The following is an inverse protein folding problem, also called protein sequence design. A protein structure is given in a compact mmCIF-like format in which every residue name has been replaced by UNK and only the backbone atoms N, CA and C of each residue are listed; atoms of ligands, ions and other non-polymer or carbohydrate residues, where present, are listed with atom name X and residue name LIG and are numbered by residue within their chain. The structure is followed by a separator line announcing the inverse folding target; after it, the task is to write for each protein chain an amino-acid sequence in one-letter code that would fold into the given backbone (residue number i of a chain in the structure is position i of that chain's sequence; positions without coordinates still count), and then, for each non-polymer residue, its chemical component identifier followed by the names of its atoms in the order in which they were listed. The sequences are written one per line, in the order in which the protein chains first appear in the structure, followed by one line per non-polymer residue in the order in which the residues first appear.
data_IF_898343831976
#
_entry.id   IF_898343831976
#
_cell.length_a   1.000
_cell.length_b   1.000
_cell.length_c   1.000
_cell.angle_alpha   90.00
_cell.angle_beta   90.00
_cell.angle_gamma   90.00
#
_symmetry.space_group_name_H-M   'P 1'
#
loop_
_entity.id
_entity.type
_entity.pdbx_description
1 polymer ?
#
# COMPACT_ATOMS: atom_id res chain seq x y z
N UNK A 1 -1.01 -38.31 11.93
CA UNK A 1 -0.56 -37.31 12.03
C UNK A 1 -1.45 -35.97 12.45
N UNK A 2 -1.25 -35.65 13.57
CA UNK A 2 -2.43 -34.49 14.83
C UNK A 2 -2.83 -33.41 13.61
N UNK A 3 -3.66 -33.15 13.36
CA UNK A 3 -4.26 -31.98 12.67
C UNK A 3 -4.19 -30.82 13.78
N UNK A 4 -2.99 -29.75 13.27
CA UNK A 4 -2.53 -28.53 13.78
C UNK A 4 -4.20 -27.98 13.64
N UNK A 5 -4.61 -27.46 14.81
CA UNK A 5 -5.93 -26.90 15.02
C UNK A 5 -5.60 -25.43 15.16
N UNK A 6 -6.06 -24.58 14.30
CA UNK A 6 -6.16 -23.28 14.38
C UNK A 6 -7.43 -22.46 14.83
N UNK A 7 -6.85 -21.42 15.81
CA UNK A 7 -8.54 -20.89 16.29
C UNK A 7 -8.42 -19.37 15.36
N UNK A 8 -9.23 -18.90 15.23
CA UNK A 8 -9.39 -17.23 14.11
C UNK A 8 -9.15 -17.04 12.73
N UNK A 9 -8.44 -16.62 12.21
CA UNK A 9 -8.25 -16.37 10.72
C UNK A 9 -7.55 -17.62 9.64
N UNK A 10 -7.07 -18.20 10.54
CA UNK A 10 -6.35 -19.55 9.70
C UNK A 10 -7.47 -20.67 9.73
N UNK A 11 -8.26 -20.60 10.53
CA UNK A 11 -9.30 -21.92 11.11
C UNK A 11 -9.43 -22.83 9.84
N UNK A 12 -9.17 -24.31 9.74
CA UNK A 12 -8.65 -25.30 8.74
C UNK A 12 -8.26 -24.91 7.64
N UNK A 13 -6.88 -24.23 7.47
CA UNK A 13 -6.42 -23.96 7.02
C UNK A 13 -4.61 -24.54 6.77
N UNK A 14 -4.78 -25.88 7.02
CA UNK A 14 -3.76 -26.63 7.32
C UNK A 14 -2.45 -26.65 6.36
N UNK A 15 -3.57 -26.94 5.13
CA UNK A 15 -2.58 -27.38 3.84
C UNK A 15 -2.43 -26.15 3.50
N UNK A 16 -2.69 -24.98 2.96
CA UNK A 16 -2.74 -23.42 2.96
C UNK A 16 -0.77 -22.87 4.04
N UNK A 17 -0.99 -22.96 5.39
CA UNK A 17 -0.41 -22.75 6.21
C UNK A 17 0.70 -23.62 5.77
N UNK A 18 1.29 -25.00 5.54
CA UNK A 18 1.89 -25.71 5.30
C UNK A 18 2.77 -25.09 3.90
N UNK A 19 1.96 -25.04 2.94
CA UNK A 19 2.51 -24.22 2.05
C UNK A 19 2.73 -22.90 2.20
N UNK A 20 2.35 -22.26 3.15
CA UNK A 20 3.04 -20.72 2.81
C UNK A 20 4.41 -21.11 4.05
N UNK A 21 4.38 -21.70 4.47
CA UNK A 21 5.59 -22.64 5.77
C UNK A 21 6.75 -22.80 4.61
N UNK A 22 6.55 -23.44 3.87
CA UNK A 22 7.53 -24.05 2.52
C UNK A 22 7.75 -23.30 1.58
N UNK A 23 7.12 -22.45 1.37
CA UNK A 23 7.29 -20.95 0.59
C UNK A 23 8.25 -19.84 0.84
N UNK A 24 8.12 -19.81 2.32
CA UNK A 24 9.30 -18.92 3.21
C UNK A 24 10.53 -19.74 3.11
N UNK A 25 10.40 -20.98 3.51
CA UNK A 25 12.18 -21.69 3.26
C UNK A 25 12.28 -21.94 1.41
N UNK A 26 11.75 -21.05 0.92
CA UNK A 26 11.72 -21.33 -0.76
C UNK A 26 11.77 -22.97 -1.18
N UNK A 27 11.08 -24.19 -0.49
CA UNK A 27 11.06 -24.79 -1.29
C UNK A 27 9.96 -25.35 -2.57
N UNK A 28 9.01 -24.79 -1.96
CA UNK A 28 7.70 -24.30 -3.36
C UNK A 28 7.58 -23.27 -3.62
N UNK A 29 7.06 -22.40 -4.25
CA UNK A 29 7.08 -21.57 -5.09
C UNK A 29 5.29 -21.33 -5.63
N UNK A 30 4.68 -20.49 -5.88
CA UNK A 30 3.38 -19.79 -6.35
C UNK A 30 4.25 -19.69 -8.33
N UNK A 31 3.65 -21.15 -8.57
CA UNK A 31 3.67 -21.04 -10.02
C UNK A 31 2.56 -20.14 -11.11
N UNK A 32 1.54 -19.90 -10.35
CA UNK A 32 0.35 -19.47 -10.85
C UNK A 32 -0.47 -19.05 -10.47
N UNK A 33 -1.87 -18.99 -11.06
CA UNK A 33 -3.18 -18.79 -10.46
C UNK A 33 -4.22 -19.48 -11.59
N UNK A 34 -5.52 -19.60 -10.75
CA UNK A 34 -6.17 -19.78 -11.29
C UNK A 34 -7.74 -19.27 -10.70
N UNK A 35 -8.16 -18.16 -11.46
CA UNK A 35 -9.16 -17.24 -10.76
C UNK A 35 -8.28 -16.87 -8.98
N UNK A 36 -9.15 -17.35 -7.88
CA UNK A 36 -8.63 -16.97 -6.79
C UNK A 36 -7.47 -18.10 -5.97
N UNK A 37 -7.44 -19.08 -6.52
CA UNK A 37 -6.47 -20.36 -5.73
C UNK A 37 -5.31 -20.12 -6.77
N UNK A 38 -4.28 -20.39 -5.67
CA UNK A 38 -2.90 -20.24 -6.07
C UNK A 38 -2.55 -21.54 -6.57
N UNK A 39 -1.62 -21.64 -7.71
CA UNK A 39 -1.24 -23.10 -7.85
C UNK A 39 0.31 -23.08 -7.18
N UNK A 40 1.15 -24.27 -6.72
CA UNK A 40 2.07 -23.99 -6.26
C UNK A 40 3.25 -25.19 -7.05
N UNK A 41 3.93 -25.30 -6.96
CA UNK A 41 5.24 -26.45 -7.97
C UNK A 41 6.66 -25.78 -6.72
N UNK A 42 7.46 -27.27 -7.24
CA UNK A 42 8.70 -26.74 -6.52
C UNK A 42 9.40 -25.30 -6.97
N UNK A 43 10.13 -25.05 -5.76
CA UNK A 43 10.67 -23.84 -6.23
C UNK A 43 11.53 -23.55 -7.41
N UNK A 44 12.39 -24.74 -7.19
CA UNK A 44 13.52 -25.16 -8.28
C UNK A 44 13.23 -25.24 -9.31
N UNK A 45 11.76 -25.19 -10.08
CA UNK A 45 10.89 -25.25 -11.24
C UNK A 45 10.23 -23.82 -11.69
N UNK A 46 10.41 -22.84 -10.72
CA UNK A 46 9.76 -21.51 -10.87
C UNK A 46 10.60 -20.58 -10.52
N UNK A 47 11.70 -20.66 -9.93
CA UNK A 47 12.76 -19.85 -9.69
C UNK A 47 14.03 -19.86 -10.56
N UNK A 48 15.03 -19.01 -10.53
CA UNK A 48 15.97 -19.43 -11.64
C UNK A 48 17.22 -20.17 -10.61
N UNK A 49 18.10 -21.42 -11.23
CA UNK A 49 18.88 -21.86 -10.27
C UNK A 49 20.22 -21.39 -9.99
N UNK A 50 20.76 -20.48 -10.61
CA UNK A 50 21.80 -19.59 -10.31
C UNK A 50 21.44 -18.56 -9.30
N UNK A 51 19.96 -18.59 -8.67
CA UNK A 51 19.97 -17.47 -7.47
C UNK A 51 20.49 -17.61 -5.98
N UNK A 52 21.66 -17.24 -6.18
CA UNK A 52 22.81 -17.05 -5.06
C UNK A 52 21.73 -16.39 -3.82
N UNK A 53 21.52 -17.68 -3.17
CA UNK A 53 20.93 -17.60 -1.68
C UNK A 53 22.15 -16.70 -0.95
N UNK A 54 21.64 -15.36 -0.14
CA UNK A 54 22.99 -14.42 0.40
C UNK A 54 22.38 -15.43 2.23
N UNK A 55 23.65 -14.75 2.73
CA UNK A 55 23.46 -15.16 4.12
C UNK A 55 22.50 -13.91 4.97
N UNK A 56 21.64 -14.61 6.22
CA UNK A 56 20.74 -13.82 6.88
C UNK A 56 21.03 -12.56 7.01
N UNK A 57 21.90 -11.90 7.44
CA UNK A 57 22.70 -10.92 7.74
C UNK A 57 22.55 -9.78 6.24
N UNK A 58 23.31 -10.51 5.19
CA UNK A 58 23.66 -9.63 3.78
C UNK A 58 21.89 -9.53 3.18
N UNK A 59 21.16 -10.64 3.68
CA UNK A 59 19.40 -10.67 2.99
C UNK A 59 18.67 -9.42 4.22
N UNK A 60 18.91 -9.07 5.19
CA UNK A 60 18.48 -7.84 6.15
C UNK A 60 18.79 -6.97 5.51
N UNK A 61 20.15 -6.53 5.16
CA UNK A 61 20.74 -5.33 4.57
C UNK A 61 19.89 -5.18 3.39
N UNK A 62 20.18 -6.34 2.35
CA UNK A 62 19.51 -6.09 1.29
C UNK A 62 17.97 -5.76 1.01
N UNK A 63 17.19 -5.94 2.04
CA UNK A 63 16.07 -5.62 2.31
C UNK A 63 15.45 -4.59 2.76
N UNK A 64 16.59 -3.84 3.81
CA UNK A 64 16.61 -2.81 4.52
C UNK A 64 16.59 -1.22 3.56
N UNK A 65 17.72 -1.74 2.40
CA UNK A 65 18.10 -0.82 1.40
C UNK A 65 17.25 -0.71 0.52
N UNK A 66 16.91 -1.74 0.05
CA UNK A 66 15.52 -1.81 -0.69
C UNK A 66 14.49 -0.99 -0.55
N UNK A 67 13.69 -1.30 1.13
CA UNK A 67 12.92 -0.42 1.51
C UNK A 67 13.20 0.86 1.54
N UNK A 68 14.22 1.20 2.12
CA UNK A 68 14.46 2.97 2.15
C UNK A 68 14.44 3.66 0.73
N UNK A 69 15.03 2.74 -0.25
CA UNK A 69 14.48 3.14 -1.60
C UNK A 69 13.47 3.72 -1.97
N UNK A 70 12.32 2.39 -1.90
CA UNK A 70 11.20 2.68 -1.95
C UNK A 70 10.06 3.55 -0.98
N UNK A 71 10.96 3.96 0.14
CA UNK A 71 10.05 4.81 1.06
C UNK A 71 10.66 6.24 1.09
N UNK A 72 12.14 6.64 0.43
CA UNK A 72 12.59 7.91 0.53
C UNK A 72 13.51 7.83 1.75
N UNK A 73 12.35 8.07 2.68
CA UNK A 73 13.05 8.50 4.62
C UNK A 73 12.22 7.17 5.11
N UNK A 74 13.03 6.88 6.40
CA UNK A 74 12.34 5.89 7.40
C UNK A 74 13.27 5.96 8.66
N UNK A 75 12.48 5.10 9.45
CA UNK A 75 13.12 5.24 10.90
C UNK A 75 14.24 4.41 10.65
N UNK A 76 15.09 3.92 11.73
CA UNK A 76 16.09 3.54 12.10
C UNK A 76 15.88 2.54 12.44
N UNK A 77 14.98 2.72 13.66
CA UNK A 77 14.51 1.44 14.82
C UNK A 77 12.47 2.25 14.95
N UNK A 78 11.88 0.68 14.75
CA UNK A 78 10.76 0.99 15.34
C UNK A 78 10.01 -0.13 15.88
N UNK A 79 8.39 -0.18 16.49
CA UNK A 79 8.11 -1.44 17.29
C UNK A 79 8.02 -2.71 15.90
N UNK A 80 8.76 -3.30 15.73
CA UNK A 80 8.33 -4.23 14.65
C UNK A 80 6.70 -4.79 15.51
N UNK A 81 5.94 -4.64 14.12
CA UNK A 81 4.78 -5.71 14.06
C UNK A 81 5.59 -6.71 13.87
N UNK A 82 4.70 -8.04 14.24
CA UNK A 82 4.69 -9.47 14.09
C UNK A 82 4.92 -9.83 11.79
N UNK A 83 5.71 -10.49 11.56
CA UNK A 83 5.59 -10.29 10.44
C UNK A 83 6.35 -9.40 8.70
N UNK A 84 6.27 -8.24 9.44
CA UNK A 84 7.09 -7.09 8.84
C UNK A 84 7.58 -5.55 9.84
N UNK A 85 9.00 -5.73 9.98
CA UNK A 85 9.30 -4.78 10.68
C UNK A 85 9.88 -3.77 9.36
N UNK A 86 9.15 -2.35 9.39
CA UNK A 86 9.09 -1.20 8.62
C UNK A 86 10.15 -0.62 8.82
N UNK A 87 11.03 -0.62 9.70
CA UNK A 87 12.43 0.32 10.03
C UNK A 87 13.34 -0.02 9.21
N UNK A 88 14.65 0.24 8.92
CA UNK A 88 15.70 -0.29 7.84
C UNK A 88 16.98 0.32 8.79
N UNK A 89 16.92 0.16 9.95
CA UNK A 89 18.53 -0.35 10.38
C UNK A 89 19.31 1.09 10.05
N UNK A 90 20.84 0.39 9.97
CA UNK A 90 21.73 1.71 9.12
C UNK A 90 21.73 1.90 7.53
N UNK A 91 20.31 1.23 6.80
CA UNK A 91 20.38 1.80 5.32
C UNK A 91 20.69 3.28 5.29
N UNK A 92 20.99 3.37 4.02
CA UNK A 92 20.87 4.90 3.74
C UNK A 92 22.17 6.02 4.53
N UNK A 93 21.66 7.42 4.69
CA UNK A 93 22.30 7.90 5.44
C UNK A 93 21.83 8.59 6.93
N UNK A 94 22.00 9.06 7.98
CA UNK A 94 21.34 9.54 9.16
C UNK A 94 20.65 11.16 8.42
N UNK A 95 19.27 10.69 8.92
CA UNK A 95 18.32 12.40 8.57
C UNK A 95 18.16 12.87 9.83
N UNK A 96 17.62 13.78 9.88
CA UNK A 96 16.79 14.86 10.99
C UNK A 96 15.80 15.58 10.23
N UNK A 97 14.45 15.18 10.46
CA UNK A 97 13.00 15.95 10.26
C UNK A 97 12.82 16.73 11.29
N UNK A 98 12.64 17.93 10.62
CA UNK A 98 12.28 19.36 11.62
C UNK A 98 11.12 18.68 11.98
N UNK A 99 11.05 19.41 13.83
CA UNK A 99 9.77 18.93 14.21
C UNK A 99 9.40 17.80 14.73
N UNK A 100 10.16 16.70 13.89
CA UNK A 100 9.71 15.32 14.30
C UNK A 100 10.95 14.40 14.68
N UNK A 101 10.92 14.00 16.55
CA UNK A 101 11.83 13.64 16.86
C UNK A 101 12.17 11.96 16.35
N UNK A 102 13.40 11.67 16.88
CA UNK A 102 13.77 10.05 16.14
C UNK A 102 14.83 10.36 15.57
N UNK A 103 15.15 8.65 15.42
CA UNK A 103 16.54 8.25 14.23
C UNK A 103 15.78 7.70 13.47
N UNK A 104 16.27 8.98 12.00
CA UNK A 104 15.86 8.87 10.29
C UNK A 104 16.57 8.69 9.70
N UNK A 105 16.46 8.33 8.61
CA UNK A 105 17.28 7.66 7.41
C UNK A 105 17.28 7.89 5.91
N UNK A 106 17.64 8.40 5.15
CA UNK A 106 17.01 8.60 3.79
C UNK A 106 17.84 8.25 2.91
N UNK A 107 17.31 7.52 1.90
CA UNK A 107 18.50 7.35 0.37
C UNK A 107 19.03 8.10 0.30
N UNK A 108 20.48 8.32 -0.09
CA UNK A 108 21.21 9.67 -0.70
C UNK A 108 20.48 9.94 -1.95
N UNK A 109 19.78 8.39 -2.62
CA UNK A 109 20.05 8.73 -3.95
C UNK A 109 18.61 9.83 -4.50
N UNK A 110 17.74 10.08 -3.37
CA UNK A 110 16.60 10.95 -3.12
C UNK A 110 16.91 12.22 -2.26
N UNK A 111 18.30 12.72 -2.51
CA UNK A 111 18.64 13.89 -1.94
C UNK A 111 19.50 14.97 -3.80
N UNK A 112 19.16 15.54 -3.04
CA UNK A 112 19.68 16.74 -4.30
C UNK A 112 19.24 17.19 -5.71
N UNK A 113 18.28 16.45 -6.26
CA UNK A 113 16.88 16.70 -7.13
C UNK A 113 16.40 17.67 -6.79
N UNK A 114 15.82 18.80 -8.16
CA UNK A 114 14.97 19.28 -8.17
C UNK A 114 13.60 18.37 -7.75
N UNK A 115 12.67 18.91 -7.03
CA UNK A 115 11.37 18.55 -6.83
C UNK A 115 10.14 19.16 -8.25
N UNK A 116 9.58 17.92 -8.66
CA UNK A 116 8.38 17.56 -9.43
C UNK A 116 7.70 17.15 -8.52
N UNK A 117 6.53 17.75 -8.03
CA UNK A 117 5.51 17.50 -7.30
C UNK A 117 3.84 16.80 -8.82
N UNK A 118 3.54 15.57 -8.52
CA UNK A 118 2.20 14.85 -9.50
C UNK A 118 1.19 14.87 -8.62
N UNK A 119 -0.02 14.90 -9.27
CA UNK A 119 -1.39 14.24 -8.38
C UNK A 119 -1.36 12.65 -8.92
N UNK A 120 -1.79 12.31 -7.57
CA UNK A 120 -2.20 10.79 -7.91
C UNK A 120 -2.71 10.20 -7.01
N UNK A 121 -4.41 9.47 -6.95
CA UNK A 121 -4.90 8.81 -6.11
C UNK A 121 -3.69 7.37 -5.93
N UNK A 122 -3.85 7.32 -4.67
CA UNK A 122 -3.37 6.54 -3.64
C UNK A 122 -4.03 5.35 -3.61
N UNK A 123 -3.20 3.75 -3.62
CA UNK A 123 -3.91 3.04 -3.32
C UNK A 123 -4.03 3.03 -1.71
N UNK A 124 -4.92 2.60 -0.67
CA UNK A 124 -4.45 2.65 0.90
C UNK A 124 -3.69 1.34 1.26
N UNK A 125 -3.03 0.74 0.27
CA UNK A 125 -1.92 0.02 0.68
C UNK A 125 -0.49 0.51 0.08
N UNK A 126 -0.68 1.75 -0.60
CA UNK A 126 0.51 2.84 -1.28
C UNK A 126 1.61 2.61 -0.14
N UNK A 127 2.71 2.69 -0.40
CA UNK A 127 3.79 2.33 0.65
C UNK A 127 3.91 4.01 1.10
N UNK A 128 3.37 4.59 0.52
CA UNK A 128 3.52 6.05 1.21
C UNK A 128 2.43 6.54 2.14
N UNK A 129 1.53 5.49 2.27
CA UNK A 129 0.12 5.67 3.54
C UNK A 129 0.05 4.51 4.19
N UNK A 130 0.81 3.39 3.94
CA UNK A 130 0.49 1.97 4.68
C UNK A 130 0.92 2.32 6.31
N UNK A 131 2.10 3.32 6.53
CA UNK A 131 2.62 3.07 7.80
C UNK A 131 1.41 4.33 8.22
N UNK A 132 0.41 4.31 8.86
CA UNK A 132 0.21 5.07 8.97
C UNK A 132 0.57 6.24 10.22
N UNK A 133 1.29 5.57 10.95
CA UNK A 133 2.29 6.66 12.01
C UNK A 133 3.18 7.68 11.43
N UNK A 134 3.87 6.67 10.47
CA UNK A 134 4.57 7.83 9.66
C UNK A 134 4.10 8.90 8.63
N UNK A 135 3.13 8.04 8.31
CA UNK A 135 2.00 9.41 7.47
C UNK A 135 1.79 10.62 8.21
N UNK A 136 1.22 10.26 9.28
CA UNK A 136 0.74 10.98 10.57
C UNK A 136 2.13 12.04 10.60
N UNK A 137 2.77 11.32 11.09
CA UNK A 137 4.24 12.55 11.37
C UNK A 137 4.98 13.58 10.18
N UNK A 138 5.05 12.30 9.23
CA UNK A 138 5.36 13.46 7.94
C UNK A 138 4.44 14.64 7.35
N UNK A 139 3.39 13.92 7.10
CA UNK A 139 2.30 14.20 5.95
C UNK A 139 1.36 15.20 6.91
N UNK A 140 1.10 14.71 8.26
CA UNK A 140 -0.27 15.83 8.79
C UNK A 140 -1.35 15.29 8.61
N UNK A 141 -1.51 13.82 8.70
CA UNK A 141 -2.42 13.22 7.37
C UNK A 141 -2.86 12.30 8.18
N UNK A 142 -4.33 12.22 8.68
CA UNK A 142 -5.09 11.16 9.40
C UNK A 142 -5.76 10.37 8.42
N UNK A 143 -5.49 8.83 8.04
CA UNK A 143 -5.99 8.39 6.85
C UNK A 143 -6.19 6.82 7.65
N UNK A 144 -7.49 6.14 7.67
CA UNK A 144 -7.92 4.77 8.33
C UNK A 144 -8.70 4.35 7.25
N UNK A 145 -8.38 2.97 6.90
CA UNK A 145 -9.19 2.23 5.82
C UNK A 145 -10.03 2.09 6.94
N UNK A 146 -11.55 1.74 6.21
CA UNK A 146 -12.60 1.82 6.68
C UNK A 146 -13.28 0.31 5.83
N UNK A 147 -12.63 -0.39 5.32
CA UNK A 147 -13.77 -1.44 4.63
C UNK A 147 -14.20 -2.34 5.55
N UNK A 148 -13.79 -2.48 6.82
CA UNK A 148 -13.95 -2.95 7.85
C UNK A 148 -15.04 -2.27 8.94
N UNK A 149 -14.93 -1.46 8.41
CA UNK A 149 -16.80 -0.58 9.25
C UNK A 149 -17.66 -0.81 8.89
N UNK A 150 -19.13 -1.41 9.45
CA UNK A 150 -20.07 -0.86 9.18
C UNK A 150 -20.46 0.28 8.16
N UNK A 151 -21.04 0.28 7.13
CA UNK A 151 -21.46 1.53 6.47
C UNK A 151 -21.72 2.44 6.63
N UNK A 152 -22.40 2.63 8.13
CA UNK A 152 -22.97 3.76 8.54
C UNK A 152 -22.05 4.69 9.37
N UNK A 153 -20.67 3.88 10.18
CA UNK A 153 -19.84 4.34 10.62
C UNK A 153 -18.53 4.47 9.82
N UNK A 154 -18.57 4.56 8.66
CA UNK A 154 -17.69 5.31 7.72
C UNK A 154 -17.57 6.36 7.92
N UNK A 155 -16.69 7.34 7.94
CA UNK A 155 -15.88 8.78 7.47
C UNK A 155 -15.73 9.26 6.05
N UNK A 156 -15.01 7.90 5.70
CA UNK A 156 -14.13 8.24 4.16
C UNK A 156 -14.78 7.21 3.31
N UNK A 157 -15.53 6.16 3.36
CA UNK A 157 -15.81 5.21 2.23
C UNK A 157 -15.55 4.04 2.62
N UNK A 158 -16.07 3.14 1.49
CA UNK A 158 -15.58 1.77 2.11
C UNK A 158 -14.07 1.15 1.53
N UNK A 159 -13.42 2.01 0.82
CA UNK A 159 -11.75 2.06 -0.40
C UNK A 159 -11.24 3.46 -0.40
N UNK A 160 -11.90 4.16 0.35
CA UNK A 160 -11.16 5.79 0.02
C UNK A 160 -9.66 5.69 -0.07
N UNK A 161 -9.56 6.36 -1.14
CA UNK A 161 -7.77 6.61 -2.12
C UNK A 161 -7.21 7.97 -1.80
N UNK A 162 -6.82 7.49 -0.95
CA UNK A 162 -5.91 9.12 -0.32
C UNK A 162 -5.76 9.73 -1.99
N UNK A 163 -5.75 11.46 -1.53
CA UNK A 163 -5.11 12.25 -2.89
C UNK A 163 -3.93 13.12 -2.69
N UNK A 164 -3.06 12.10 -2.95
CA UNK A 164 -1.56 13.29 -3.26
C UNK A 164 -1.85 14.14 -4.22
N UNK A 165 -1.41 15.60 -4.20
CA UNK A 165 -0.81 16.30 -5.01
C UNK A 165 0.24 17.51 -4.53
N UNK A 166 1.05 17.35 -5.74
CA UNK A 166 2.68 17.33 -5.43
C UNK A 166 3.61 17.00 -4.29
N UNK A 167 3.38 18.05 -3.19
CA UNK A 167 4.20 17.37 -1.77
C UNK A 167 3.08 16.94 -0.44
N UNK A 168 1.60 17.10 -1.50
CA UNK A 168 1.01 17.16 0.18
C UNK A 168 -0.35 16.00 -0.06
N UNK A 169 -0.50 15.54 1.24
CA UNK A 169 -1.88 14.82 1.10
C UNK A 169 -3.21 15.89 1.49
N UNK A 170 -3.60 16.24 0.57
CA UNK A 170 -4.92 16.81 0.09
C UNK A 170 -6.41 16.56 0.58
N UNK A 171 -6.12 14.92 0.55
CA UNK A 171 -7.55 14.29 0.68
C UNK A 171 -8.09 13.02 0.30
N UNK A 172 -9.02 12.44 0.42
CA UNK A 172 -10.07 11.22 -0.36
C UNK A 172 -10.74 11.14 -1.39
N UNK A 173 -10.57 10.16 -1.87
CA UNK A 173 -11.94 9.63 -2.55
C UNK A 173 -12.72 8.65 -2.48
N UNK A 174 -13.71 8.34 -2.17
CA UNK A 174 -14.92 7.36 -2.43
C UNK A 174 -15.22 6.77 -3.69
N UNK A 175 -14.94 5.89 -4.33
CA UNK A 175 -15.21 5.40 -5.67
C UNK A 175 -14.94 4.18 -5.48
N UNK A 176 -15.77 3.33 -6.81
CA UNK A 176 -16.63 2.02 -6.91
C UNK A 176 -16.14 1.99 -8.25
N UNK A 177 -15.60 1.09 -8.68
CA UNK A 177 -15.73 0.59 -10.31
C UNK A 177 -16.67 -0.08 -10.34
N UNK A 178 -17.86 0.38 -10.91
CA UNK A 178 -19.10 -0.55 -11.48
C UNK A 178 -18.83 -0.99 -13.05
N UNK A 179 -17.93 -2.00 -12.91
CA UNK A 179 -17.60 -2.82 -14.15
C UNK A 179 -19.37 -3.30 -14.98
N UNK A 180 -20.21 -3.14 -14.76
CA UNK A 180 -21.73 -3.37 -15.43
C UNK A 180 -22.48 -2.31 -16.23
N UNK A 181 -22.42 -0.86 -15.33
CA UNK A 181 -22.33 0.30 -15.81
C UNK A 181 -21.22 1.04 -16.78
N UNK A 182 -20.25 0.10 -16.61
CA UNK A 182 -18.33 0.83 -17.15
C UNK A 182 -18.07 2.40 -16.67
N UNK A 183 -18.37 2.51 -15.20
CA UNK A 183 -17.93 3.85 -15.20
C UNK A 183 -17.25 3.43 -13.64
N UNK A 184 -16.19 4.74 -13.23
CA UNK A 184 -15.88 4.59 -12.16
C UNK A 184 -16.91 5.71 -11.34
N UNK A 185 -17.94 5.06 -10.10
CA UNK A 185 -18.63 5.75 -9.83
C UNK A 185 -18.04 6.53 -8.48
N UNK A 186 -18.25 7.81 -8.28
CA UNK A 186 -17.33 8.95 -7.40
C UNK A 186 -18.20 9.13 -6.48
N UNK A 187 -18.50 8.58 -4.97
CA UNK A 187 -19.43 8.97 -4.07
C UNK A 187 -19.10 9.95 -3.07
N UNK A 188 -17.96 10.24 -2.85
CA UNK A 188 -17.71 11.39 -2.30
C UNK A 188 -16.05 12.08 -2.69
N UNK A 189 -15.87 13.18 -2.58
CA UNK A 189 -14.48 13.78 -2.22
C UNK A 189 -14.82 14.54 -0.91
N UNK A 190 -13.36 13.96 0.00
CA UNK A 190 -13.21 14.10 0.84
C UNK A 190 -12.03 15.78 0.72
N UNK A 191 -12.24 16.84 0.80
CA UNK A 191 -11.63 17.47 0.93
C UNK A 191 -10.96 17.79 2.35
N UNK A 192 -9.42 17.31 2.81
CA UNK A 192 -8.73 17.79 4.19
C UNK A 192 -8.35 19.21 4.54
N UNK A 193 -7.97 19.64 2.73
CA UNK A 193 -7.78 21.17 3.16
C UNK A 193 -8.58 21.74 1.36
N UNK A 194 -8.98 22.79 1.40
CA UNK A 194 -10.24 23.35 0.36
C UNK A 194 -8.76 23.61 -0.91
N UNK A 195 -9.97 22.51 -1.88
CA UNK A 195 -9.26 22.38 -3.16
C UNK A 195 -9.31 23.71 -4.00
N UNK A 196 -8.64 24.24 -4.37
CA UNK A 196 -8.38 25.47 -5.53
C UNK A 196 -9.23 24.75 -7.31
N UNK A 197 -9.06 25.57 -7.63
CA UNK A 197 -9.35 25.30 -9.07
C UNK A 197 -8.58 24.44 -10.30
N UNK A 198 -7.39 24.99 -9.49
CA UNK A 198 -6.09 23.51 -10.43
C UNK A 198 -6.39 22.27 -9.90
N UNK A 199 -6.79 22.12 -8.68
CA UNK A 199 -6.06 20.99 -7.42
C UNK A 199 -7.99 20.39 -8.05
N UNK A 200 -8.91 21.01 -7.78
CA UNK A 200 -9.45 19.98 -8.78
C UNK A 200 -9.35 19.62 -9.83
N UNK A 201 -9.06 20.30 -10.78
CA UNK A 201 -8.85 19.75 -12.41
C UNK A 201 -7.75 18.70 -12.29
N UNK A 202 -6.34 18.48 -11.42
CA UNK A 202 -5.73 17.66 -11.51
C UNK A 202 -6.25 16.36 -10.86
N UNK A 203 -7.15 16.33 -9.96
CA UNK A 203 -7.90 15.20 -9.31
C UNK A 203 -8.62 14.91 -10.43
N UNK A 204 -9.45 15.58 -10.98
CA UNK A 204 -10.04 15.23 -11.99
C UNK A 204 -9.55 14.62 -13.23
N UNK A 205 -8.82 14.88 -13.58
CA UNK A 205 -7.73 14.70 -14.56
C UNK A 205 -6.93 12.74 -14.38
N UNK A 206 -7.22 12.45 -12.74
CA UNK A 206 -6.70 11.51 -12.24
C UNK A 206 -7.66 10.49 -12.22
N UNK A 207 -8.84 10.38 -11.50
CA UNK A 207 -9.88 9.79 -11.76
C UNK A 207 -10.41 9.33 -13.32
N UNK A 208 -9.64 10.23 -14.29
CA UNK A 208 -9.75 9.96 -15.89
C UNK A 208 -9.22 8.72 -16.12
N UNK A 209 -7.90 8.97 -15.31
CA UNK A 209 -6.79 8.30 -16.11
C UNK A 209 -7.28 6.79 -14.88
N UNK A 210 -7.52 6.95 -14.00
CA UNK A 210 -7.87 5.96 -12.82
C UNK A 210 -9.17 4.77 -13.79
N UNK A 211 -10.06 5.45 -14.07
CA UNK A 211 -11.51 5.01 -15.07
C UNK A 211 -10.54 4.03 -16.26
N UNK A 212 -9.91 4.89 -17.30
CA UNK A 212 -8.87 4.55 -18.06
C UNK A 212 -8.03 3.24 -17.57
N UNK A 213 -7.77 3.31 -17.08
CA UNK A 213 -6.62 1.93 -16.46
C UNK A 213 -7.57 1.26 -16.13
N UNK A 214 -8.66 1.35 -15.36
CA UNK A 214 -9.84 0.16 -14.96
C UNK A 214 -10.46 -0.62 -16.11
N UNK A 215 -9.98 0.44 -17.29
CA UNK A 215 -11.08 -0.11 -18.84
C UNK A 215 -12.11 0.14 -18.43
N UNK A 216 -12.60 1.12 -17.99
CA UNK A 216 -14.02 1.88 -17.53
C UNK A 216 -14.18 2.92 -18.25
N UNK A 217 -15.17 3.25 -19.09
CA UNK A 217 -15.35 4.40 -20.15
C UNK A 217 -15.88 5.73 -19.95
N UNK A 218 -16.29 5.90 -18.46
CA UNK A 218 -16.54 7.28 -17.85
C UNK A 218 -16.18 7.09 -16.33
N UNK A 219 -16.32 8.76 -15.84
CA UNK A 219 -16.13 9.05 -14.18
C UNK A 219 -17.65 9.06 -14.03
N UNK A 220 -18.47 9.08 -13.28
CA UNK A 220 -19.56 9.59 -12.61
C UNK A 220 -19.85 9.77 -11.26
N UNK A 221 -19.89 11.26 -10.79
CA UNK A 221 -20.50 11.27 -9.73
C UNK A 221 -21.78 10.11 -9.16
N UNK A 222 -21.53 10.12 -7.89
CA UNK A 222 -23.15 9.00 -7.63
C UNK A 222 -23.92 10.18 -7.78
N UNK A 223 -25.17 9.74 -7.98
CA UNK A 223 -26.32 10.62 -7.81
C UNK A 223 -27.13 10.82 -6.61
N UNK A 224 -27.89 11.18 -6.08
CA UNK A 224 -28.52 11.58 -5.05
C UNK A 224 -29.07 10.07 -4.60
N UNK A 225 -28.65 9.28 -3.64
CA UNK A 225 -28.80 7.44 -3.87
C UNK A 225 -30.01 7.63 -3.60
N UNK A 226 -31.20 6.84 -4.30
CA UNK A 226 -32.29 6.08 -4.45
C UNK A 226 -32.08 5.38 -3.50
N UNK A 227 -32.74 5.92 -2.02
CA UNK A 227 -32.69 4.57 -0.57
C UNK A 227 -33.28 3.43 -0.94
N UNK A 228 -32.47 2.71 -0.62
CA UNK A 228 -33.15 0.81 -0.66
C UNK A 228 -33.10 0.95 0.96
#
# INVERSE_FOLDING_TARGET
VVPWASTGWTNNRNVTQMLEVLMTRGEVAIAGRVGRQRLWDLAERVYPADVVVPSVEEAARRKNERRLASLGIARQKSRAMPMEPIHVGEAGEPAVVEGIAGEWRVDPAALGDDFEGRTALLSPFDRLVHDRVRTQELFDYEYVLEMYKPKTLRRWGYFALPVLHHDRLVGKVDATADRKASVLRVHAIHEDVRFTRTMTKAVQTELEDLALWLGLGAVEAAGPGRRR
#
